data_IF_405310630176
#
_entry.id   IF_405310630176
#
_cell.length_a   1.000
_cell.length_b   1.000
_cell.length_c   1.000
_cell.angle_alpha   90.00
_cell.angle_beta   90.00
_cell.angle_gamma   90.00
#
_symmetry.space_group_name_H-M   'P 1'
#
loop_
_entity.id
_entity.type
_entity.pdbx_description
1 polymer ?
#
# COMPACT_ATOMS: atom_id res chain seq x y z
N UNK A 1 5.65 -19.81 -14.49
CA UNK A 1 6.75 -19.44 -13.55
C UNK A 1 7.10 -18.98 -12.04
N UNK A 2 7.03 -19.82 -11.15
CA UNK A 2 6.84 -19.65 -9.90
C UNK A 2 7.93 -18.60 -9.40
N UNK A 3 7.36 -17.30 -8.94
CA UNK A 3 8.00 -16.51 -8.55
C UNK A 3 8.38 -16.53 -6.96
N UNK A 4 9.62 -16.70 -6.80
CA UNK A 4 10.08 -16.37 -5.55
C UNK A 4 9.88 -15.30 -4.57
N UNK A 5 8.59 -15.46 -4.13
CA UNK A 5 8.67 -13.73 -3.23
C UNK A 5 9.56 -13.74 -2.27
N UNK A 6 9.78 -12.66 -2.60
CA UNK A 6 10.99 -11.99 -1.12
C UNK A 6 10.18 -11.76 0.17
N UNK A 7 10.90 -11.78 1.04
CA UNK A 7 10.20 -10.61 2.34
C UNK A 7 9.63 -9.85 1.96
N UNK A 8 10.16 -9.03 1.07
CA UNK A 8 9.35 -7.43 0.68
C UNK A 8 8.27 -7.67 -0.07
N UNK A 9 7.65 -9.09 -1.02
CA UNK A 9 7.20 -9.23 -1.27
C UNK A 9 5.70 -9.43 -0.28
N UNK A 10 5.81 -10.63 0.56
CA UNK A 10 5.36 -10.92 1.70
C UNK A 10 5.21 -9.70 2.78
N UNK A 11 5.87 -9.37 3.20
CA UNK A 11 5.66 -8.20 3.59
C UNK A 11 4.52 -7.03 3.02
N UNK A 12 4.67 -6.51 1.11
CA UNK A 12 3.72 -5.91 1.04
C UNK A 12 2.67 -6.36 0.72
N UNK A 13 2.54 -7.90 0.37
CA UNK A 13 0.90 -8.30 0.11
C UNK A 13 0.10 -8.36 1.93
N UNK A 14 1.17 -8.65 2.92
CA UNK A 14 0.35 -8.55 4.93
C UNK A 14 -0.33 -6.87 4.80
N UNK A 15 0.71 -6.18 4.38
CA UNK A 15 0.16 -4.58 4.28
C UNK A 15 -1.04 -4.16 3.38
N UNK A 16 -1.12 -4.52 2.17
CA UNK A 16 -2.24 -4.42 1.12
C UNK A 16 -3.29 -5.20 1.88
N UNK A 17 -3.20 -6.40 1.87
CA UNK A 17 -4.17 -7.66 2.86
C UNK A 17 -5.36 -6.01 3.85
N UNK A 18 -4.03 -6.11 4.50
CA UNK A 18 -4.46 -5.28 6.02
C UNK A 18 -5.44 -3.99 5.72
N UNK A 19 -5.01 -3.33 4.92
CA UNK A 19 -5.60 -1.99 4.58
C UNK A 19 -6.83 -2.23 3.78
N UNK A 20 -6.79 -3.14 2.61
CA UNK A 20 -8.41 -3.77 2.01
C UNK A 20 -9.38 -4.03 2.83
N UNK A 21 -9.41 -4.86 3.80
CA UNK A 21 -10.08 -5.48 4.56
C UNK A 21 -9.99 -4.42 5.89
N UNK A 22 -9.15 -3.58 6.37
CA UNK A 22 -9.72 -3.21 8.06
C UNK A 22 -9.67 -1.17 7.59
N UNK A 23 -8.91 -0.92 6.15
CA UNK A 23 -8.90 0.33 5.63
C UNK A 23 -8.19 1.05 7.21
N UNK A 24 -7.15 0.52 7.94
CA UNK A 24 -5.84 0.85 8.39
C UNK A 24 -4.80 0.46 8.25
N UNK A 25 -4.12 0.78 8.62
CA UNK A 25 -2.57 0.18 8.28
C UNK A 25 -1.57 0.52 9.57
N UNK A 26 -1.52 -0.34 11.11
CA UNK A 26 -0.45 -0.01 12.20
C UNK A 26 1.05 0.02 11.88
N UNK A 27 1.86 0.82 11.69
CA UNK A 27 3.04 0.60 11.57
C UNK A 27 3.81 0.07 12.12
N UNK A 28 3.43 -0.77 13.16
CA UNK A 28 3.78 -2.05 13.30
C UNK A 28 3.72 -3.20 13.49
N UNK A 29 2.36 -3.40 12.31
CA UNK A 29 2.30 -4.43 11.59
C UNK A 29 2.85 -6.03 11.40
N UNK A 30 3.93 -5.27 10.59
CA UNK A 30 5.12 -6.19 10.20
C UNK A 30 6.56 -6.19 11.07
N UNK A 31 6.35 -5.38 11.77
CA UNK A 31 7.30 -5.26 12.91
C UNK A 31 7.17 -6.82 13.73
N UNK A 32 6.32 -7.36 13.98
CA UNK A 32 6.29 -9.00 14.80
C UNK A 32 6.21 -9.82 13.75
N UNK A 33 6.02 -9.79 12.38
CA UNK A 33 6.13 -10.62 11.71
C UNK A 33 7.28 -10.87 10.40
N UNK A 34 7.89 -9.68 10.03
CA UNK A 34 9.26 -9.99 9.46
C UNK A 34 10.37 -9.01 10.18
N UNK A 35 10.18 -8.31 11.54
CA UNK A 35 11.10 -7.52 12.30
C UNK A 35 11.43 -6.76 11.63
N UNK A 36 10.85 -5.89 10.48
CA UNK A 36 11.29 -4.78 10.12
C UNK A 36 9.89 -3.69 10.05
N UNK A 37 10.25 -2.51 10.14
CA UNK A 37 9.69 -1.44 10.52
C UNK A 37 8.75 -0.56 9.24
N UNK A 38 7.49 -0.72 9.07
CA UNK A 38 6.97 -0.23 8.12
C UNK A 38 7.03 1.39 7.75
N UNK A 39 7.35 1.97 8.59
CA UNK A 39 8.28 3.44 8.42
C UNK A 39 9.91 3.23 7.71
N UNK A 40 10.40 2.41 7.80
CA UNK A 40 11.39 2.31 7.23
C UNK A 40 11.43 1.42 5.61
N UNK A 41 10.81 0.93 5.44
CA UNK A 41 10.24 -0.04 4.40
C UNK A 41 9.92 0.72 3.28
N UNK A 42 8.61 1.47 4.01
CA UNK A 42 7.34 2.04 2.89
C UNK A 42 8.17 3.50 3.25
N UNK A 43 9.14 3.82 3.46
CA UNK A 43 9.84 5.50 3.71
C UNK A 43 9.55 6.10 2.61
N UNK A 44 9.54 5.82 1.41
CA UNK A 44 9.89 6.58 0.12
C UNK A 44 7.81 6.29 -0.30
N UNK A 45 7.02 5.09 0.07
CA UNK A 45 6.02 4.78 -0.07
C UNK A 45 4.73 5.94 0.25
N UNK A 46 5.34 6.21 1.57
CA UNK A 46 4.78 7.20 2.99
C UNK A 46 4.82 8.29 2.14
N UNK A 47 6.18 8.57 1.75
CA UNK A 47 6.06 10.32 1.40
C UNK A 47 5.21 10.28 -0.01
N UNK A 48 4.98 9.50 -0.13
CA UNK A 48 3.62 9.35 -2.03
C UNK A 48 2.38 9.54 -1.16
N UNK A 49 1.86 8.91 -0.16
CA UNK A 49 0.61 8.92 0.71
C UNK A 49 0.88 10.37 1.17
N UNK A 50 1.84 11.47 1.96
CA UNK A 50 1.27 12.87 2.63
C UNK A 50 0.40 13.18 1.06
N UNK A 51 0.59 12.81 -0.38
CA UNK A 51 -0.41 13.78 -1.34
C UNK A 51 -2.26 13.59 -1.04
N UNK A 52 -2.44 12.30 -0.47
CA UNK A 52 -3.32 11.56 -0.52
C UNK A 52 -3.85 12.16 0.62
N UNK A 53 -3.08 12.71 1.94
CA UNK A 53 -3.85 12.95 3.25
C UNK A 53 -4.25 14.57 3.23
N UNK A 54 -3.22 15.10 1.68
CA UNK A 54 -3.89 16.84 2.12
C UNK A 54 -5.42 16.31 0.89
N UNK A 55 -5.42 15.78 0.09
CA UNK A 55 -6.58 15.22 -1.00
C UNK A 55 -7.55 14.71 0.04
N UNK A 56 -7.14 14.47 1.49
CA UNK A 56 -8.05 13.75 3.10
C UNK A 56 -8.60 12.35 2.27
N UNK A 57 -8.10 11.63 1.24
CA UNK A 57 -7.91 10.53 1.07
C UNK A 57 -7.50 9.18 2.16
N UNK A 58 -6.71 10.02 3.00
CA UNK A 58 -5.46 9.07 3.73
C UNK A 58 -5.35 9.96 5.71
N UNK A 59 -5.56 9.40 6.57
CA UNK A 59 -4.74 10.16 7.37
C UNK A 59 -4.08 9.73 8.35
N UNK A 60 -2.60 10.14 8.59
CA UNK A 60 -1.58 9.55 8.86
C UNK A 60 -1.71 10.00 10.52
N UNK A 61 -2.07 9.16 11.33
CA UNK A 61 -2.03 9.14 12.86
C UNK A 61 -0.56 8.60 13.57
N UNK A 62 -0.25 9.16 14.97
CA UNK A 62 1.31 8.48 15.30
C UNK A 62 1.38 7.08 15.49
N UNK A 63 0.55 6.12 15.08
CA UNK A 63 0.65 4.49 15.52
C UNK A 63 0.60 4.04 14.05
N UNK A 64 -0.40 4.70 13.54
CA UNK A 64 -1.22 4.01 12.37
C UNK A 64 -1.82 5.09 10.99
N UNK A 65 -1.64 4.43 9.49
CA UNK A 65 -2.77 5.17 8.48
C UNK A 65 -4.02 4.71 9.00
N UNK A 66 -4.64 5.40 8.73
CA UNK A 66 -6.18 5.72 8.42
C UNK A 66 -6.80 5.84 7.30
N UNK A 67 -7.60 5.35 6.70
CA UNK A 67 -8.11 5.67 5.84
C UNK A 67 -9.34 6.36 5.80
N UNK A 68 -9.45 7.56 5.04
CA UNK A 68 -10.81 8.35 5.62
C UNK A 68 -12.10 7.66 4.62
N UNK A 69 -13.42 7.73 4.98
CA UNK A 69 -14.27 7.18 4.50
C UNK A 69 -14.32 7.72 3.00
N UNK A 70 -13.79 9.17 2.55
CA UNK A 70 -14.12 9.50 1.24
C UNK A 70 -12.61 8.47 0.50
N UNK A 71 -10.93 8.53 1.27
CA UNK A 71 -10.31 6.89 0.60
C UNK A 71 -10.77 6.11 0.77
N UNK A 72 -11.75 5.38 1.27
CA UNK A 72 -12.52 3.92 0.96
C UNK A 72 -12.69 3.44 -0.54
N UNK A 73 -13.33 4.71 -1.10
CA UNK A 73 -13.24 4.54 -2.89
C UNK A 73 -12.16 4.17 -3.81
N UNK A 74 -11.27 4.99 -3.16
CA UNK A 74 -9.86 5.13 -4.06
C UNK A 74 -9.14 3.93 -3.09
N UNK A 75 -9.68 3.16 -1.99
CA UNK A 75 -8.33 2.22 -1.29
C UNK A 75 -7.82 1.06 -1.86
N UNK A 76 -8.08 0.67 -3.71
CA UNK A 76 -7.63 0.26 -4.35
C UNK A 76 -6.49 0.89 -5.09
N UNK A 77 -6.34 1.79 -5.30
CA UNK A 77 -5.48 2.86 -5.62
C UNK A 77 -4.38 3.26 -4.37
N UNK A 78 -4.36 3.63 -3.25
CA UNK A 78 -3.95 3.91 -2.24
C UNK A 78 -2.91 2.20 -1.74
N UNK A 79 -3.71 1.15 -2.34
CA UNK A 79 -3.15 -0.21 -2.17
C UNK A 79 -2.36 -0.50 -3.31
N UNK A 80 -2.27 0.47 -4.35
CA UNK A 80 -1.33 0.00 -5.39
C UNK A 80 -0.11 0.53 -5.27
N UNK A 81 -0.08 1.93 -4.66
CA UNK A 81 1.00 2.68 -4.41
C UNK A 81 2.03 2.73 -3.38
N UNK A 82 0.90 1.41 -2.28
CA UNK A 82 2.14 0.21 -1.59
C UNK A 82 2.93 -0.66 -1.79
N UNK A 83 2.48 -1.24 -3.69
CA UNK A 83 3.07 -2.46 -4.46
C UNK A 83 4.01 -1.83 -5.23
N UNK A 84 5.18 -2.22 -4.83
CA UNK A 84 6.57 -2.01 -5.49
C UNK A 84 6.88 -2.95 -7.13
N UNK A 85 6.16 -4.09 -6.85
CA UNK A 85 6.15 -4.72 -8.17
C UNK A 85 4.72 -4.17 -9.18
N UNK A 86 4.02 -3.28 -8.86
CA UNK A 86 2.76 -2.76 -9.79
C UNK A 86 4.07 -1.33 -10.33
N UNK A 87 4.56 -1.39 -9.09
CA UNK A 87 5.36 -0.42 -9.95
C UNK A 87 6.65 0.16 -11.37
N UNK A 88 7.02 -1.31 -10.85
CA UNK A 88 7.77 -1.80 -12.27
C UNK A 88 6.74 -2.79 -13.50
N UNK A 89 5.35 -3.02 -12.86
CA UNK A 89 4.78 -3.73 -13.92
C UNK A 89 3.88 -2.25 -14.38
N UNK A 90 4.00 -1.52 -14.15
CA UNK A 90 3.22 -0.01 -14.92
C UNK A 90 3.85 -0.30 -16.71
N UNK A 91 4.14 -1.34 -16.89
CA UNK A 91 3.74 -1.76 -18.23
C UNK A 91 1.99 -2.35 -18.59
N UNK A 92 1.65 -1.20 -18.98
CA UNK A 92 0.58 -1.24 -19.83
C UNK A 92 -1.16 -1.38 -18.84
N UNK A 93 -1.61 -0.29 -18.40
CA UNK A 93 -2.96 -0.40 -18.51
C UNK A 93 -3.23 -0.58 -20.02
N UNK A 94 -3.62 -2.07 -20.48
CA UNK A 94 -4.32 -2.15 -21.41
C UNK A 94 -5.94 -1.95 -21.56
N UNK A 95 -5.68 -0.49 -22.29
CA UNK A 95 -7.26 0.11 -22.86
C UNK A 95 -7.49 -1.01 -23.73
N UNK A 96 -8.42 -2.35 -23.42
CA UNK A 96 -9.50 -3.01 -23.93
C UNK A 96 -9.72 -2.10 -25.37
N UNK A 97 -9.08 -2.48 -26.54
CA UNK A 97 -9.64 -2.74 -27.42
C UNK A 97 -11.03 -2.72 -28.07
N UNK A 98 -12.55 -2.63 -27.25
CA UNK A 98 -13.39 -3.00 -27.88
C UNK A 98 -13.69 -2.35 -29.35
N UNK A 99 -13.71 -3.17 -30.55
CA UNK A 99 -14.19 -2.70 -31.83
C UNK A 99 -14.05 -1.60 -32.24
#
# INVERSE_FOLDING_TARGET
KGYKLTDDDLLRRAVILHLMCNLELPYNLTSASFGVDLRETLGEDLERMEAYVEDGFLELLPDRAQVTPLGRFFVRLLAMELDAHLAKTSQKIAFSKTV
#
